data_IF_649795252429
#
_entry.id   IF_649795252429
#
_cell.length_a   1.000
_cell.length_b   1.000
_cell.length_c   1.000
_cell.angle_alpha   90.00
_cell.angle_beta   90.00
_cell.angle_gamma   90.00
#
_symmetry.space_group_name_H-M   'P 1'
#
loop_
_entity.id
_entity.type
_entity.pdbx_description
1 polymer ?
#
# COMPACT_ATOMS: atom_id res chain seq x y z
N UNK A 1 -2.56 -59.47 -17.14
CA UNK A 1 -2.51 -58.14 -16.97
C UNK A 1 -4.55 -57.75 -17.50
N UNK A 2 -5.50 -57.89 -16.66
CA UNK A 2 -6.67 -56.99 -16.66
C UNK A 2 -6.66 -55.87 -17.18
N UNK A 3 -7.25 -54.96 -17.94
CA UNK A 3 -7.30 -53.76 -18.09
C UNK A 3 -8.76 -53.37 -18.06
N UNK A 4 -9.13 -52.56 -16.67
CA UNK A 4 -10.55 -52.30 -16.51
C UNK A 4 -10.87 -50.98 -17.20
N UNK A 5 -12.05 -51.43 -17.83
CA UNK A 5 -12.75 -50.50 -18.93
C UNK A 5 -13.52 -49.47 -17.61
N UNK A 6 -12.75 -48.20 -17.73
CA UNK A 6 -14.20 -47.14 -16.80
C UNK A 6 -14.99 -46.98 -17.78
N UNK A 7 -16.21 -46.75 -17.78
CA UNK A 7 -17.21 -46.15 -18.65
C UNK A 7 -17.27 -44.95 -17.94
N UNK A 8 -17.26 -43.37 -18.33
CA UNK A 8 -17.69 -42.40 -17.83
C UNK A 8 -18.26 -41.55 -18.41
N UNK A 9 -19.43 -40.93 -18.42
CA UNK A 9 -20.07 -40.07 -18.97
C UNK A 9 -19.77 -38.94 -18.43
N UNK A 10 -20.07 -37.68 -19.57
CA UNK A 10 -19.73 -36.86 -19.96
C UNK A 10 -19.84 -35.71 -19.02
N UNK A 11 -20.86 -35.94 -18.33
CA UNK A 11 -21.38 -35.01 -17.02
C UNK A 11 -20.47 -35.31 -15.89
N UNK A 12 -19.85 -36.90 -15.66
CA UNK A 12 -19.05 -37.13 -14.53
C UNK A 12 -17.71 -36.82 -14.87
N UNK A 13 -17.11 -36.43 -16.05
CA UNK A 13 -16.22 -35.54 -16.67
C UNK A 13 -16.20 -34.44 -16.09
N UNK A 14 -17.08 -33.79 -16.28
CA UNK A 14 -17.22 -32.33 -16.04
C UNK A 14 -17.03 -32.04 -14.38
N UNK A 15 -17.47 -32.78 -13.61
CA UNK A 15 -17.83 -33.15 -12.17
C UNK A 15 -16.21 -33.20 -11.87
N UNK A 16 -15.61 -34.08 -12.36
CA UNK A 16 -14.15 -34.28 -11.96
C UNK A 16 -13.28 -33.12 -12.67
N UNK A 17 -13.43 -32.66 -13.27
CA UNK A 17 -12.58 -31.34 -14.01
C UNK A 17 -12.90 -30.37 -12.86
N UNK A 18 -14.21 -29.93 -12.45
CA UNK A 18 -14.58 -28.69 -11.83
C UNK A 18 -14.43 -28.85 -10.38
N UNK A 19 -14.06 -30.23 -9.83
CA UNK A 19 -14.06 -30.58 -8.91
C UNK A 19 -12.40 -30.54 -7.89
N UNK A 20 -11.00 -31.01 -9.36
CA UNK A 20 -9.89 -30.71 -9.35
C UNK A 20 -9.37 -29.51 -9.36
N UNK A 21 -10.15 -28.53 -10.35
CA UNK A 21 -9.75 -27.18 -10.29
C UNK A 21 -10.04 -26.54 -8.89
N UNK A 22 -11.39 -26.92 -8.63
CA UNK A 22 -11.91 -25.98 -7.44
C UNK A 22 -10.77 -26.40 -6.16
N UNK A 23 -10.15 -27.55 -5.98
CA UNK A 23 -9.54 -28.14 -5.36
C UNK A 23 -7.98 -27.61 -4.87
N UNK A 24 -7.25 -27.45 -6.30
CA UNK A 24 -5.89 -26.54 -6.83
C UNK A 24 -6.42 -24.95 -6.19
N UNK A 25 -7.75 -24.25 -6.86
CA UNK A 25 -7.75 -22.91 -6.23
C UNK A 25 -7.89 -22.96 -4.62
N UNK A 26 -8.52 -23.78 -3.63
CA UNK A 26 -8.90 -23.60 -2.45
C UNK A 26 -7.69 -23.52 -1.51
N UNK A 27 -6.57 -24.89 -2.39
CA UNK A 27 -4.82 -25.16 -1.81
C UNK A 27 -4.13 -23.96 -2.23
N UNK A 28 -4.10 -23.20 -2.94
CA UNK A 28 -3.56 -22.02 -3.76
C UNK A 28 -4.02 -20.42 -3.11
N UNK A 29 -5.34 -20.47 -2.99
CA UNK A 29 -5.90 -18.82 -3.05
C UNK A 29 -5.29 -18.10 -1.65
N UNK A 30 -5.66 -19.08 -0.39
CA UNK A 30 -4.94 -18.58 0.88
C UNK A 30 -3.68 -17.94 0.98
N UNK A 31 -2.71 -18.70 0.25
CA UNK A 31 -0.95 -19.00 0.09
C UNK A 31 -1.07 -17.24 -0.85
N UNK A 32 -1.95 -16.74 -1.82
CA UNK A 32 -1.66 -16.08 -2.07
C UNK A 32 -2.17 -14.95 -1.88
N UNK A 33 -3.17 -15.23 -0.80
CA UNK A 33 -3.83 -14.21 -0.25
C UNK A 33 -2.79 -13.29 0.82
N UNK A 34 -1.75 -14.18 1.64
CA UNK A 34 -0.97 -14.17 2.31
C UNK A 34 0.08 -13.25 2.08
N UNK A 35 0.54 -13.31 0.73
CA UNK A 35 1.45 -12.43 0.19
C UNK A 35 0.61 -11.19 -0.31
N UNK A 36 -0.77 -10.84 -0.49
CA UNK A 36 -1.23 -9.54 -0.82
C UNK A 36 -1.41 -8.80 0.45
N UNK A 37 -1.46 -9.76 1.68
CA UNK A 37 -2.23 -9.37 2.92
C UNK A 37 -0.87 -8.40 3.42
N UNK A 38 0.64 -8.66 2.98
CA UNK A 38 1.51 -7.56 3.73
C UNK A 38 1.28 -6.75 2.98
N UNK A 39 0.99 -6.17 1.39
CA UNK A 39 0.92 -4.81 1.25
C UNK A 39 -0.37 -4.24 1.79
N UNK A 40 -1.59 -4.64 1.84
CA UNK A 40 -2.92 -4.10 2.05
C UNK A 40 -3.23 -3.42 3.26
N UNK A 41 -2.02 -3.75 4.30
CA UNK A 41 -1.78 -3.79 5.82
C UNK A 41 -1.46 -1.82 6.25
N UNK A 42 -1.11 -1.35 5.00
CA UNK A 42 -0.36 0.38 4.93
C UNK A 42 -1.72 1.61 3.97
N UNK A 43 -2.46 0.84 3.77
CA UNK A 43 -3.00 1.62 2.82
C UNK A 43 -3.96 2.98 3.35
N UNK A 44 -4.01 2.37 5.15
CA UNK A 44 -5.47 3.20 5.63
C UNK A 44 -4.75 4.65 6.24
N UNK A 45 -3.65 4.55 6.05
CA UNK A 45 -3.23 6.44 6.79
C UNK A 45 -2.00 6.96 5.72
N UNK A 46 -2.86 7.87 4.83
CA UNK A 46 -2.33 8.07 3.79
C UNK A 46 -1.89 9.76 4.09
N UNK A 47 -2.85 9.92 5.69
CA UNK A 47 -3.06 11.01 6.36
C UNK A 47 -2.19 10.84 7.44
N UNK A 48 -1.08 11.80 7.68
CA UNK A 48 -0.86 12.26 8.99
C UNK A 48 -1.53 13.25 9.67
N UNK A 49 -1.35 13.24 10.77
CA UNK A 49 -1.68 14.22 11.90
C UNK A 49 -0.47 14.75 12.07
N UNK A 50 -0.27 16.34 12.46
CA UNK A 50 0.73 17.19 12.92
C UNK A 50 1.66 16.02 13.29
N UNK A 51 1.94 15.75 14.42
CA UNK A 51 2.51 14.90 15.60
C UNK A 51 3.37 13.93 14.69
N UNK A 52 2.30 13.12 13.79
CA UNK A 52 2.58 11.93 12.80
C UNK A 52 3.93 12.37 11.77
N UNK A 53 3.62 13.70 11.09
CA UNK A 53 4.31 14.48 10.06
C UNK A 53 5.26 14.86 10.84
N UNK A 54 5.54 15.26 11.65
CA UNK A 54 6.46 15.73 12.60
C UNK A 54 7.91 14.64 12.38
N UNK A 55 7.16 13.22 13.33
CA UNK A 55 8.44 12.33 13.40
C UNK A 55 8.11 11.58 12.19
N UNK A 56 7.25 11.82 11.19
CA UNK A 56 7.77 11.49 10.02
C UNK A 56 9.06 11.96 9.56
N UNK A 57 8.86 13.34 9.37
CA UNK A 57 10.06 13.76 8.79
C UNK A 57 11.25 14.32 9.83
N UNK A 58 11.28 13.07 10.68
CA UNK A 58 12.10 13.38 12.22
C UNK A 58 12.27 15.07 12.27
N UNK A 59 11.34 15.77 12.59
CA UNK A 59 11.47 17.34 12.73
C UNK A 59 10.96 17.41 13.86
N UNK A 60 11.47 18.87 14.41
CA UNK A 60 10.10 19.77 15.65
C UNK A 60 8.97 20.09 15.60
N UNK A 61 8.26 20.02 15.73
CA UNK A 61 6.87 20.43 15.51
C UNK A 61 6.80 21.80 15.26
N UNK A 62 7.85 22.82 15.77
CA UNK A 62 8.07 24.48 15.52
C UNK A 62 8.82 23.97 13.53
N UNK A 63 9.98 23.10 13.98
CA UNK A 63 10.08 23.20 12.25
C UNK A 63 9.16 22.81 11.11
N UNK A 64 8.30 21.88 11.82
CA UNK A 64 7.34 21.99 10.98
C UNK A 64 6.32 22.94 10.39
N UNK A 65 6.05 23.60 11.79
CA UNK A 65 5.32 24.89 11.48
C UNK A 65 6.02 25.74 10.62
N UNK A 66 7.39 25.78 10.92
CA UNK A 66 8.21 26.84 10.13
C UNK A 66 8.15 26.81 8.43
N UNK A 67 8.04 25.49 7.88
CA UNK A 67 7.85 24.32 6.82
C UNK A 67 6.56 24.97 6.25
N UNK A 68 5.26 24.72 7.04
CA UNK A 68 4.08 24.88 6.83
C UNK A 68 3.78 26.49 6.31
N UNK A 69 4.26 27.78 7.30
CA UNK A 69 4.55 28.86 7.08
C UNK A 69 5.01 29.74 5.77
N UNK A 70 5.98 28.62 5.40
CA UNK A 70 7.13 29.43 3.91
C UNK A 70 6.57 28.73 2.96
N UNK A 71 5.28 28.09 3.31
CA UNK A 71 4.70 26.81 1.83
C UNK A 71 5.50 25.93 1.43
N UNK A 72 6.65 25.44 1.99
CA UNK A 72 7.58 24.42 1.87
C UNK A 72 6.81 22.93 1.24
N UNK A 73 5.81 22.76 2.79
CA UNK A 73 4.85 21.22 2.46
C UNK A 73 3.85 22.02 2.44
N UNK A 74 2.63 20.91 2.10
CA UNK A 74 1.66 21.20 1.49
C UNK A 74 0.84 20.19 2.60
N UNK A 75 -0.47 20.89 3.63
CA UNK A 75 -1.42 20.91 3.90
C UNK A 75 -2.64 21.04 3.95
N UNK A 76 -3.42 20.28 4.57
CA UNK A 76 -4.88 19.89 4.71
C UNK A 76 -5.87 20.57 5.72
N UNK A 77 -6.52 21.48 6.17
CA UNK A 77 -7.12 21.85 7.46
C UNK A 77 -8.85 21.39 7.23
N UNK A 78 -9.09 20.18 7.66
CA UNK A 78 -10.29 19.88 8.36
C UNK A 78 -10.83 19.93 9.41
N UNK A 79 -11.43 21.34 9.41
CA UNK A 79 -12.18 21.94 10.56
C UNK A 79 -11.05 22.50 11.32
N UNK A 80 -11.14 22.05 12.57
CA UNK A 80 -9.81 22.14 13.62
C UNK A 80 -8.82 21.73 13.30
N UNK A 81 -8.68 20.39 12.71
CA UNK A 81 -7.38 19.58 12.51
C UNK A 81 -6.85 19.56 11.30
N UNK A 82 -4.91 19.43 11.30
CA UNK A 82 -4.00 19.72 10.35
C UNK A 82 -3.79 18.04 9.75
N UNK A 83 -3.72 17.75 8.96
CA UNK A 83 -3.50 16.55 8.15
C UNK A 83 -2.57 16.96 7.02
N UNK A 84 -1.93 16.20 6.95
CA UNK A 84 -0.65 15.70 5.79
C UNK A 84 -1.03 14.88 4.83
N UNK A 85 -0.43 15.05 3.45
CA UNK A 85 -0.41 13.47 2.64
C UNK A 85 0.85 13.41 2.70
N UNK A 86 1.23 12.01 3.46
CA UNK A 86 2.63 11.34 3.32
C UNK A 86 3.47 11.46 2.11
N UNK A 87 2.65 11.17 0.72
CA UNK A 87 3.52 11.35 -0.50
C UNK A 87 3.69 12.93 -1.16
N UNK A 88 2.85 13.29 -0.16
CA UNK A 88 3.23 15.21 -0.69
C UNK A 88 4.70 15.84 0.12
N UNK A 89 4.44 15.06 1.39
CA UNK A 89 5.93 15.48 2.40
C UNK A 89 7.26 14.89 1.86
N UNK A 90 6.87 13.57 0.85
CA UNK A 90 8.31 13.32 0.36
C UNK A 90 9.19 14.23 -1.19
N UNK A 91 8.00 14.41 -1.54
CA UNK A 91 8.37 15.36 -2.78
C UNK A 91 8.47 16.92 -2.33
N UNK A 92 7.83 17.85 -1.21
CA UNK A 92 8.54 18.47 -0.06
C UNK A 92 9.83 18.88 -0.13
N UNK A 93 10.76 17.03 0.67
CA UNK A 93 11.90 16.82 0.71
C UNK A 93 13.02 17.03 -0.41
N UNK A 94 12.40 16.11 -1.59
CA UNK A 94 13.73 16.50 -3.04
C UNK A 94 13.32 17.66 -3.67
N UNK A 95 12.34 18.28 -3.87
CA UNK A 95 12.70 19.81 -3.86
C UNK A 95 13.56 20.75 -3.02
N UNK A 96 13.72 20.54 -1.85
CA UNK A 96 14.49 20.77 -0.68
C UNK A 96 16.05 20.70 -1.20
N UNK A 97 16.09 19.31 -1.92
CA UNK A 97 17.60 19.08 -1.86
C UNK A 97 18.19 19.63 -3.14
N UNK A 98 17.19 19.89 -4.16
CA UNK A 98 17.87 20.59 -5.24
C UNK A 98 18.22 22.34 -5.23
N UNK A 99 17.11 22.63 -4.28
CA UNK A 99 17.25 24.38 -3.77
C UNK A 99 19.03 24.68 -3.36
N UNK A 100 18.65 23.47 -2.28
CA UNK A 100 20.58 23.59 -1.31
C UNK A 100 21.66 23.63 -2.21
N UNK A 101 21.54 22.74 -3.39
CA UNK A 101 22.66 22.43 -4.14
C UNK A 101 23.01 23.94 -4.97
N UNK A 102 21.91 24.21 -5.56
CA UNK A 102 21.89 25.55 -6.36
C UNK A 102 23.05 26.88 -5.23
N UNK A 103 22.46 26.96 -4.37
CA UNK A 103 23.32 27.90 -3.33
C UNK A 103 24.37 27.57 -2.97
N UNK A 104 25.01 26.52 -2.98
CA UNK A 104 26.86 26.20 -2.95
C UNK A 104 27.38 25.83 -3.74
N UNK A 105 27.45 27.14 -4.60
CA UNK A 105 28.13 27.96 -5.89
C UNK A 105 28.54 29.01 -5.63
#
# INVERSE_FOLDING_TARGET
MTQEIVIITNEKIEYLIRNSIKDVISEYYPKLLNLTSISQKEETKDFLTRKQAAEFLNCSMTSLYNYQKAGVISYYQVGRKILFRKSQLLDSMEVQNLKQKKNRK
#
